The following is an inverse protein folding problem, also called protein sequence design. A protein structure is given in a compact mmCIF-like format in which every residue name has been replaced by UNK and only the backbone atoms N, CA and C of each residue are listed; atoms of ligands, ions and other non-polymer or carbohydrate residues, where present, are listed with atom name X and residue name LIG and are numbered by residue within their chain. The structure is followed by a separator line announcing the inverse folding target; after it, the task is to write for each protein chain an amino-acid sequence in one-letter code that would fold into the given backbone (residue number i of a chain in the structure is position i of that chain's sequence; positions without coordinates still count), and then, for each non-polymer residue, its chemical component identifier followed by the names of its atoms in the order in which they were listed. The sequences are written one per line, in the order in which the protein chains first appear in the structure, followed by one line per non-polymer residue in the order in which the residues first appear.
data_IF_189614801598
#
_entry.id   IF_189614801598
#
_cell.length_a   1.000
_cell.length_b   1.000
_cell.length_c   1.000
_cell.angle_alpha   90.00
_cell.angle_beta   90.00
_cell.angle_gamma   90.00
#
_symmetry.space_group_name_H-M   'P 1'
#
loop_
_entity.id
_entity.type
_entity.pdbx_description
1 polymer ?
#
# COMPACT_ATOMS: atom_id res chain seq x y z
N UNK A 1 -60.63 -43.93 19.30
CA UNK A 1 -59.45 -42.60 19.09
C UNK A 1 -59.72 -41.87 19.91
N UNK A 2 -58.02 -42.10 20.53
CA UNK A 2 -58.26 -41.49 22.42
C UNK A 2 -57.61 -40.43 21.96
N UNK A 3 -57.87 -38.81 22.83
CA UNK A 3 -57.34 -37.49 22.35
C UNK A 3 -56.26 -37.35 23.22
N UNK A 4 -54.68 -37.16 22.99
CA UNK A 4 -53.90 -37.05 23.55
C UNK A 4 -53.53 -35.72 23.83
N UNK A 5 -54.66 -35.23 24.45
CA UNK A 5 -54.52 -34.03 25.33
C UNK A 5 -53.15 -33.66 26.12
N UNK A 6 -52.39 -32.95 26.17
CA UNK A 6 -51.13 -32.46 26.75
C UNK A 6 -51.53 -32.14 27.93
N UNK A 7 -51.08 -32.52 29.43
CA UNK A 7 -51.07 -31.85 30.86
C UNK A 7 -50.67 -31.16 30.88
N UNK A 8 -51.45 -30.03 31.96
CA UNK A 8 -51.14 -28.68 32.44
C UNK A 8 -50.16 -28.71 32.88
N UNK A 9 -49.55 -29.74 33.52
CA UNK A 9 -48.47 -30.31 34.38
C UNK A 9 -46.91 -30.43 32.96
N UNK A 10 -47.25 -30.94 32.03
CA UNK A 10 -46.13 -30.89 31.01
C UNK A 10 -45.80 -29.50 30.97
N UNK A 11 -47.17 -28.85 30.42
CA UNK A 11 -47.51 -27.38 29.90
C UNK A 11 -46.48 -26.46 30.73
N UNK A 12 -46.88 -26.56 31.80
CA UNK A 12 -46.10 -25.88 33.08
C UNK A 12 -44.47 -25.86 33.23
N UNK A 13 -43.56 -27.30 32.54
CA UNK A 13 -42.58 -28.03 32.82
C UNK A 13 -42.00 -27.35 31.38
N UNK A 14 -42.57 -27.32 30.58
CA UNK A 14 -42.16 -26.67 29.81
C UNK A 14 -41.83 -24.98 29.48
N UNK A 15 -43.00 -24.45 30.37
CA UNK A 15 -42.77 -22.67 30.46
C UNK A 15 -41.43 -22.55 31.37
N UNK A 16 -41.13 -23.50 32.83
CA UNK A 16 -39.87 -23.58 33.29
C UNK A 16 -38.62 -23.56 32.51
N UNK A 17 -38.69 -24.75 31.57
CA UNK A 17 -37.27 -25.07 31.24
C UNK A 17 -37.17 -23.96 29.61
N UNK A 18 -38.31 -23.39 29.68
CA UNK A 18 -37.81 -21.96 28.33
C UNK A 18 -37.13 -21.06 29.27
N UNK A 19 -37.83 -20.72 30.14
CA UNK A 19 -37.45 -19.77 31.34
C UNK A 19 -36.10 -20.25 31.77
N UNK A 20 -35.74 -21.01 32.22
CA UNK A 20 -33.95 -21.40 32.59
C UNK A 20 -33.41 -21.17 31.45
N UNK A 21 -33.73 -21.70 29.78
CA UNK A 21 -32.71 -21.82 28.77
C UNK A 21 -32.85 -20.36 28.37
N UNK A 22 -33.78 -19.79 29.51
CA UNK A 22 -33.81 -18.03 28.79
C UNK A 22 -32.66 -16.71 29.66
N UNK A 23 -32.34 -17.18 30.49
CA UNK A 23 -31.30 -16.89 31.62
C UNK A 23 -29.89 -16.92 31.34
N UNK A 24 -29.88 -18.35 30.04
CA UNK A 24 -28.16 -18.42 29.55
C UNK A 24 -28.42 -17.88 28.32
N UNK A 25 -28.23 -16.42 28.40
CA UNK A 25 -27.40 -15.72 27.22
C UNK A 25 -26.25 -14.69 27.45
N UNK A 26 -26.32 -14.21 28.74
CA UNK A 26 -25.95 -12.61 29.26
C UNK A 26 -24.84 -13.11 29.63
N UNK A 27 -24.41 -13.79 30.21
CA UNK A 27 -23.37 -13.66 31.22
C UNK A 27 -22.14 -14.66 30.16
N UNK A 28 -22.37 -15.58 28.83
CA UNK A 28 -21.89 -15.93 28.20
C UNK A 28 -21.22 -14.60 27.22
N UNK A 29 -21.91 -13.53 26.63
CA UNK A 29 -22.06 -12.83 26.11
C UNK A 29 -20.56 -11.78 26.78
N UNK A 30 -21.12 -11.35 28.33
CA UNK A 30 -20.13 -10.50 28.73
C UNK A 30 -19.29 -11.50 28.77
N UNK A 31 -18.24 -12.41 29.37
CA UNK A 31 -17.62 -13.20 29.55
C UNK A 31 -16.61 -13.24 27.97
N UNK A 32 -17.13 -13.67 27.10
CA UNK A 32 -16.79 -13.53 25.76
C UNK A 32 -16.25 -11.45 24.65
N UNK A 33 -16.77 -10.75 25.77
CA UNK A 33 -16.41 -9.26 25.35
C UNK A 33 -15.56 -9.19 26.78
N UNK A 34 -15.62 -9.51 27.58
CA UNK A 34 -14.47 -9.33 28.30
C UNK A 34 -12.64 -9.84 28.24
N UNK A 35 -13.40 -11.05 27.66
CA UNK A 35 -12.01 -12.14 26.65
C UNK A 35 -11.58 -11.07 25.78
N UNK A 36 -12.84 -10.26 25.13
CA UNK A 36 -11.81 -9.74 24.00
C UNK A 36 -11.40 -8.48 24.69
N UNK A 37 -11.65 -7.77 25.17
CA UNK A 37 -11.39 -6.40 25.61
C UNK A 37 -10.32 -6.60 26.30
N UNK A 38 -10.05 -7.85 26.92
CA UNK A 38 -8.66 -8.14 27.77
C UNK A 38 -7.45 -8.55 26.71
N UNK A 39 -7.96 -9.09 25.80
CA UNK A 39 -6.67 -9.58 24.24
C UNK A 39 -6.52 -8.00 23.76
N UNK A 40 -7.38 -6.91 23.68
CA UNK A 40 -7.22 -5.94 22.95
C UNK A 40 -6.03 -5.02 23.89
N UNK A 41 -6.05 -5.33 25.24
CA UNK A 41 -5.19 -4.80 26.08
C UNK A 41 -3.74 -5.16 26.03
N UNK A 42 -3.73 -6.44 25.91
CA UNK A 42 -2.30 -7.23 25.43
C UNK A 42 -2.13 -6.89 24.61
N UNK A 43 -2.98 -6.49 23.87
CA UNK A 43 -2.10 -6.35 22.53
C UNK A 43 -1.60 -4.97 22.25
N UNK A 44 -2.87 -3.84 23.16
CA UNK A 44 -1.84 -2.83 23.33
C UNK A 44 -0.63 -1.95 23.87
N UNK A 45 -0.46 -2.88 24.73
CA UNK A 45 0.84 -2.92 26.10
C UNK A 45 1.67 -3.76 25.18
N UNK A 46 1.62 -4.81 24.12
CA UNK A 46 3.19 -5.14 23.56
C UNK A 46 3.37 -4.03 22.33
N UNK A 47 2.03 -3.07 21.37
CA UNK A 47 2.27 -2.14 20.95
C UNK A 47 3.11 -1.23 21.23
N UNK A 48 3.06 -1.00 22.93
CA UNK A 48 3.99 0.07 23.43
C UNK A 48 5.11 -0.16 23.93
N UNK A 49 5.20 -1.52 24.10
CA UNK A 49 6.86 -1.75 24.43
C UNK A 49 7.75 -2.07 22.98
N UNK A 50 6.99 -2.24 21.87
CA UNK A 50 7.72 -2.01 20.75
C UNK A 50 7.95 -0.87 20.60
N UNK A 51 7.19 0.21 20.77
CA UNK A 51 7.51 1.78 20.54
C UNK A 51 8.65 2.19 21.75
N UNK A 52 8.64 1.77 22.81
CA UNK A 52 9.69 2.39 23.57
C UNK A 52 10.64 1.48 22.79
N UNK A 53 11.23 0.35 22.75
CA UNK A 53 12.76 -0.77 22.03
C UNK A 53 12.72 0.19 20.85
N UNK A 54 11.68 0.69 20.01
CA UNK A 54 12.27 1.35 19.04
C UNK A 54 12.70 2.76 19.22
N UNK A 55 12.37 3.40 20.19
CA UNK A 55 12.50 4.73 20.75
C UNK A 55 13.88 4.58 21.47
N UNK A 56 14.09 3.49 21.60
CA UNK A 56 15.66 2.93 22.70
C UNK A 56 16.52 2.44 21.69
N UNK A 57 16.29 2.18 20.81
CA UNK A 57 17.37 1.97 19.46
C UNK A 57 17.82 3.30 18.48
N UNK A 58 17.04 3.80 18.28
CA UNK A 58 16.92 5.25 18.19
C UNK A 58 18.02 5.86 18.39
N UNK A 59 17.48 5.90 19.98
CA UNK A 59 18.64 6.74 20.80
C UNK A 59 20.16 6.43 20.75
N UNK A 60 20.66 4.81 20.98
CA UNK A 60 21.81 4.48 20.77
C UNK A 60 22.22 4.61 19.73
N UNK A 61 21.17 4.51 18.62
CA UNK A 61 22.13 5.44 16.72
C UNK A 61 22.10 6.56 16.44
N UNK A 62 21.49 7.29 17.40
CA UNK A 62 21.94 8.73 17.33
C UNK A 62 23.22 8.87 18.74
N UNK A 63 23.33 8.16 19.55
CA UNK A 63 24.67 8.41 20.45
C UNK A 63 26.37 7.74 19.14
N UNK A 64 25.42 6.71 18.58
CA UNK A 64 27.12 5.95 18.23
C UNK A 64 27.31 7.04 16.38
N UNK A 65 25.88 7.73 15.98
CA UNK A 65 26.51 8.88 14.76
C UNK A 65 27.17 10.11 15.10
N UNK A 66 27.39 10.09 16.25
CA UNK A 66 28.55 11.59 17.00
C UNK A 66 29.54 10.79 17.79
N UNK A 67 29.56 9.65 18.06
CA UNK A 67 31.08 9.01 18.56
C UNK A 67 31.67 8.62 17.16
N UNK A 68 31.63 8.89 16.31
CA UNK A 68 32.65 8.32 14.94
C UNK A 68 34.19 9.91 14.91
N UNK A 69 34.81 8.94 15.33
CA UNK A 69 36.19 9.85 15.26
C UNK A 69 36.66 9.93 14.26
N UNK A 70 36.59 11.19 13.22
CA UNK A 70 37.46 11.23 12.18
C UNK A 70 38.85 11.73 12.37
N UNK A 71 39.83 10.63 12.41
CA UNK A 71 41.48 10.25 13.02
C UNK A 71 41.93 11.55 12.01
N UNK A 72 42.69 12.30 12.22
CA UNK A 72 44.04 13.73 11.70
C UNK A 72 44.62 12.78 11.23
N UNK A 73 44.73 13.74 9.75
CA UNK A 73 46.38 13.08 9.30
C UNK A 73 46.78 15.12 9.53
N UNK A 74 47.59 15.83 10.08
CA UNK A 74 48.46 17.09 9.94
C UNK A 74 49.47 16.80 8.84
N UNK A 75 50.07 17.83 7.67
CA UNK A 75 50.71 18.82 8.43
C UNK A 75 50.74 19.71 7.32
N UNK A 76 51.07 21.24 7.25
CA UNK A 76 51.92 22.27 6.84
C UNK A 76 51.38 23.52 5.88
N UNK A 77 51.44 24.02 6.06
CA UNK A 77 51.68 25.62 5.12
C UNK A 77 50.91 26.23 4.59
N UNK A 78 50.00 27.36 5.16
CA UNK A 78 49.82 28.17 4.03
C UNK A 78 51.52 29.23 3.89
N UNK A 79 51.37 30.40 2.58
CA UNK A 79 49.85 31.15 2.94
C UNK A 79 49.60 31.86 1.75
N UNK A 80 47.94 32.58 1.28
CA UNK A 80 47.69 33.49 0.78
C UNK A 80 47.71 33.34 -0.91
N UNK A 81 46.02 33.67 -1.31
CA UNK A 81 45.71 34.75 -1.91
C UNK A 81 44.53 34.67 -2.16
N UNK A 82 43.54 35.98 -1.96
CA UNK A 82 42.05 36.61 -2.67
C UNK A 82 40.97 35.47 -2.16
N UNK A 83 40.20 35.97 -1.11
CA UNK A 83 38.67 36.19 -1.38
C UNK A 83 38.05 35.86 -2.30
N UNK A 84 37.17 34.76 -2.50
CA UNK A 84 35.72 34.70 -2.99
C UNK A 84 34.93 33.65 -1.92
N UNK A 85 34.07 34.26 -0.72
CA UNK A 85 33.50 33.33 -0.52
C UNK A 85 31.97 32.28 -1.11
N UNK A 86 31.78 31.30 -1.42
CA UNK A 86 30.32 30.73 -2.24
C UNK A 86 29.96 30.26 -0.64
N UNK A 87 29.10 31.00 -0.19
CA UNK A 87 27.77 30.93 -0.14
C UNK A 87 27.37 29.50 -0.48
N UNK A 88 26.41 28.99 0.69
CA UNK A 88 25.65 27.65 0.60
C UNK A 88 25.56 26.83 -0.98
N UNK A 89 26.43 25.80 -0.84
CA UNK A 89 26.32 24.87 -1.49
C UNK A 89 24.64 24.24 -1.73
N UNK A 90 23.61 24.03 -2.85
CA UNK A 90 22.53 24.25 -2.50
C UNK A 90 22.08 22.70 -2.22
N UNK A 91 21.32 23.07 -1.59
CA UNK A 91 20.26 21.42 -1.02
C UNK A 91 19.96 21.15 -2.44
N UNK A 92 20.64 19.67 -2.10
CA UNK A 92 20.51 18.97 -3.39
C UNK A 92 19.61 18.65 -3.85
N UNK A 93 19.10 19.09 -5.09
CA UNK A 93 17.97 18.81 -6.19
C UNK A 93 17.20 17.06 -5.77
N UNK A 94 16.33 17.31 -4.42
CA UNK A 94 16.06 15.95 -4.20
C UNK A 94 15.86 15.13 -5.81
N UNK A 95 16.09 13.95 -6.05
CA UNK A 95 16.62 12.96 -7.63
C UNK A 95 14.61 12.89 -7.74
N UNK A 96 14.18 13.54 -9.04
CA UNK A 96 12.91 13.08 -9.27
C UNK A 96 13.14 11.48 -9.23
N UNK A 97 11.92 10.99 -8.14
CA UNK A 97 11.56 9.29 -7.78
C UNK A 97 11.03 8.81 -9.43
N UNK A 98 12.30 7.81 -9.53
CA UNK A 98 11.64 7.18 -10.73
C UNK A 98 10.67 6.18 -10.54
N UNK A 99 9.62 5.48 -11.66
CA UNK A 99 8.13 4.45 -11.32
C UNK A 99 9.15 3.23 -10.72
N UNK A 100 10.23 2.92 -11.16
CA UNK A 100 10.58 1.59 -10.69
C UNK A 100 11.40 1.94 -8.85
N UNK A 101 11.49 3.05 -8.83
CA UNK A 101 11.72 3.24 -7.30
C UNK A 101 10.70 2.94 -6.32
N UNK A 102 9.29 3.56 -6.94
CA UNK A 102 7.92 3.78 -5.96
C UNK A 102 7.75 2.72 -6.11
N UNK A 103 8.02 1.57 -7.28
CA UNK A 103 7.26 0.13 -6.97
C UNK A 103 8.27 -0.60 -6.02
N UNK A 104 9.63 -0.64 -6.46
CA UNK A 104 10.67 -1.39 -4.97
C UNK A 104 10.28 -1.35 -3.46
N UNK A 105 10.08 0.82 -3.35
CA UNK A 105 9.22 0.98 -2.24
C UNK A 105 8.24 0.56 -1.46
N UNK A 106 7.14 0.40 -2.67
CA UNK A 106 5.88 -0.21 -2.25
C UNK A 106 5.86 -1.53 -2.15
N UNK A 107 7.05 -2.09 -2.17
CA UNK A 107 7.10 -4.06 -2.17
C UNK A 107 7.85 -4.18 -1.12
N UNK A 108 8.68 -3.27 -0.93
CA UNK A 108 9.99 -3.63 0.14
C UNK A 108 9.73 -2.80 1.44
N UNK A 109 9.50 -1.55 0.76
CA UNK A 109 9.73 -0.51 1.91
C UNK A 109 8.28 -0.88 2.60
N UNK A 110 7.31 -1.35 2.37
CA UNK A 110 5.64 -1.37 2.93
C UNK A 110 5.18 -0.31 3.29
N UNK A 111 5.01 0.54 2.64
CA UNK A 111 4.27 2.16 3.18
C UNK A 111 3.04 2.10 3.17
N UNK A 112 2.26 1.18 3.48
CA UNK A 112 1.02 0.42 4.07
C UNK A 112 0.58 0.33 5.09
N UNK A 113 1.97 -0.49 5.80
CA UNK A 113 1.86 -0.86 7.24
C UNK A 113 2.11 1.22 8.15
N UNK A 114 3.15 1.64 7.32
CA UNK A 114 3.14 3.25 8.24
C UNK A 114 3.21 4.69 8.04
N UNK A 115 2.71 4.35 6.56
CA UNK A 115 2.62 5.84 6.09
C UNK A 115 1.33 6.66 5.73
N UNK A 116 0.57 6.02 5.99
CA UNK A 116 -1.05 6.48 5.90
C UNK A 116 -0.95 8.60 6.69
N UNK A 117 -0.57 8.06 7.85
CA UNK A 117 -0.27 9.07 8.72
C UNK A 117 0.23 10.84 8.72
N UNK A 118 1.37 10.83 7.72
CA UNK A 118 2.55 11.68 7.82
C UNK A 118 2.30 12.34 6.27
N UNK A 119 2.15 11.69 5.07
CA UNK A 119 1.34 12.37 3.69
C UNK A 119 0.54 11.46 3.07
N UNK A 120 -0.56 11.33 3.59
CA UNK A 120 -1.62 10.77 2.70
C UNK A 120 -1.62 10.85 0.91
N UNK A 121 -1.42 12.17 0.48
CA UNK A 121 -1.14 12.85 -0.79
C UNK A 121 0.16 11.37 -1.40
N UNK A 122 1.11 11.45 -1.03
CA UNK A 122 2.13 10.88 -1.48
C UNK A 122 1.42 9.57 -1.81
N UNK A 123 1.15 8.90 -0.55
CA UNK A 123 0.53 7.60 -0.50
C UNK A 123 -0.42 6.88 -1.82
N UNK A 124 -1.23 7.95 -2.02
CA UNK A 124 -2.60 7.87 -2.84
C UNK A 124 -1.47 7.62 -4.20
N UNK A 125 -0.95 8.43 -4.66
CA UNK A 125 0.03 9.04 -5.85
C UNK A 125 0.75 7.83 -5.56
N UNK A 126 1.57 7.01 -4.95
CA UNK A 126 2.25 5.88 -4.43
C UNK A 126 1.31 4.83 -5.22
N UNK A 127 0.56 4.40 -4.79
CA UNK A 127 -0.55 3.35 -4.83
C UNK A 127 -1.25 3.09 -5.66
N UNK A 128 -1.85 4.75 -6.96
CA UNK A 128 -1.65 4.59 -8.22
C UNK A 128 -0.96 4.47 -9.16
N UNK A 129 0.20 4.51 -8.85
CA UNK A 129 1.70 4.57 -9.78
C UNK A 129 1.48 3.02 -9.76
N UNK A 130 1.55 2.31 -8.62
CA UNK A 130 1.89 0.97 -8.60
C UNK A 130 0.60 0.62 -9.84
N UNK A 131 -0.82 0.73 -9.15
CA UNK A 131 -1.40 0.57 -10.20
C UNK A 131 -1.42 0.45 -11.12
N UNK A 132 -0.95 1.14 -11.60
CA UNK A 132 -0.71 1.87 -13.22
C UNK A 132 0.35 0.93 -13.88
N UNK A 133 1.66 0.49 -13.12
CA UNK A 133 2.61 -0.28 -13.54
C UNK A 133 2.51 -1.50 -13.91
N UNK A 134 1.65 -2.30 -12.85
CA UNK A 134 0.48 -4.06 -12.82
C UNK A 134 0.19 -3.97 -14.56
N UNK A 135 -0.90 -3.04 -14.90
CA UNK A 135 -1.08 -2.68 -16.36
C UNK A 135 -0.23 -3.04 -17.47
N UNK A 136 1.23 -2.76 -17.13
CA UNK A 136 2.10 -2.83 -18.28
C UNK A 136 2.77 -3.96 -18.23
N UNK A 137 2.70 -4.82 -16.98
CA UNK A 137 2.98 -5.99 -17.50
C UNK A 137 2.28 -6.98 -18.26
N UNK A 138 2.33 -7.59 -19.36
CA UNK A 138 1.24 -8.31 -19.82
C UNK A 138 1.57 -9.83 -19.99
N UNK A 139 2.84 -10.37 -19.21
CA UNK A 139 2.62 -11.61 -18.72
C UNK A 139 2.49 -11.89 -17.35
N UNK A 140 1.87 -11.07 -16.75
CA UNK A 140 1.55 -11.22 -15.16
C UNK A 140 3.08 -10.62 -14.03
N UNK A 141 2.57 -11.00 -12.89
CA UNK A 141 4.32 -10.64 -12.00
C UNK A 141 3.85 -12.34 -11.17
N UNK A 142 4.88 -12.60 -10.65
CA UNK A 142 5.17 -13.26 -9.23
C UNK A 142 6.23 -12.63 -7.92
N UNK A 143 5.40 -11.64 -7.54
CA UNK A 143 6.20 -11.17 -6.56
C UNK A 143 5.79 -12.04 -5.20
N UNK A 144 6.66 -13.28 -4.68
CA UNK A 144 6.50 -13.74 -3.54
C UNK A 144 7.32 -15.34 -3.64
N UNK A 145 7.95 -15.72 -4.17
CA UNK A 145 8.59 -17.01 -4.03
C UNK A 145 9.72 -16.43 -2.72
N UNK A 146 9.39 -17.20 -1.51
CA UNK A 146 9.83 -16.86 -0.40
C UNK A 146 11.41 -17.45 -1.04
N UNK A 147 11.91 -16.83 -1.62
CA UNK A 147 13.88 -17.44 -1.69
C UNK A 147 14.59 -16.21 -1.62
N UNK A 148 15.85 -16.36 -2.14
CA UNK A 148 17.16 -15.28 -1.44
C UNK A 148 16.77 -14.24 -2.71
N UNK A 149 16.53 -14.37 -3.86
CA UNK A 149 16.17 -13.64 -5.05
C UNK A 149 14.58 -12.26 -5.29
N UNK A 150 13.37 -12.94 -3.85
CA UNK A 150 12.51 -12.06 -4.26
C UNK A 150 13.14 -10.61 -4.40
N UNK A 151 13.85 -9.74 -3.59
CA UNK A 151 14.20 -8.32 -4.02
C UNK A 151 14.40 -8.12 -5.32
N UNK A 152 15.17 -8.84 -5.78
CA UNK A 152 16.10 -8.78 -7.61
C UNK A 152 14.34 -9.20 -8.29
N UNK A 153 13.97 -9.81 -8.25
CA UNK A 153 12.41 -10.53 -9.07
C UNK A 153 11.63 -8.89 -8.97
N UNK A 154 11.25 -8.22 -7.40
CA UNK A 154 10.74 -7.14 -7.34
C UNK A 154 11.39 -5.74 -8.06
N UNK A 155 12.91 -5.87 -8.21
CA UNK A 155 13.27 -4.69 -9.04
C UNK A 155 13.05 -5.02 -10.44
N UNK A 156 14.16 -5.88 -11.24
CA UNK A 156 13.51 -6.88 -12.65
C UNK A 156 11.85 -6.76 -13.23
N UNK A 157 10.69 -7.04 -12.03
CA UNK A 157 9.79 -6.32 -12.41
C UNK A 157 8.90 -4.77 -12.61
N UNK A 158 9.69 -4.40 -11.43
CA UNK A 158 9.80 -2.56 -11.82
C UNK A 158 10.18 -1.85 -12.82
N UNK A 159 11.30 -2.43 -13.30
CA UNK A 159 12.00 -2.04 -14.48
C UNK A 159 10.85 -2.26 -15.69
N UNK A 160 11.04 -3.66 -15.92
CA UNK A 160 9.70 -4.18 -16.79
C UNK A 160 8.34 -3.10 -17.18
N UNK A 161 8.13 -2.98 -15.89
CA UNK A 161 6.73 -2.23 -15.92
C UNK A 161 7.12 -0.34 -16.29
N UNK A 162 8.33 -0.17 -15.69
CA UNK A 162 8.35 0.88 -16.09
C UNK A 162 8.49 1.35 -17.70
N UNK A 163 9.38 0.24 -17.85
CA UNK A 163 9.73 0.70 -19.31
C UNK A 163 8.82 0.21 -20.29
N UNK A 164 7.81 -0.41 -20.04
CA UNK A 164 6.30 -0.65 -20.66
C UNK A 164 5.64 0.63 -20.67
N UNK A 165 5.45 1.61 -19.50
CA UNK A 165 4.90 2.99 -19.48
C UNK A 165 5.54 3.97 -20.29
N UNK A 166 6.98 3.69 -20.19
CA UNK A 166 7.77 5.14 -21.18
C UNK A 166 7.26 4.52 -22.57
N UNK A 167 7.56 3.29 -23.02
CA UNK A 167 7.47 2.64 -24.27
C UNK A 167 6.01 3.28 -24.72
N UNK A 168 4.75 3.32 -23.82
CA UNK A 168 3.70 3.66 -23.93
C UNK A 168 3.28 5.00 -24.21
N UNK A 169 4.17 6.28 -23.86
CA UNK A 169 3.91 7.79 -23.49
C UNK A 169 5.14 7.60 -24.78
N UNK A 170 6.01 7.14 -25.28
CA UNK A 170 6.73 7.77 -26.41
C UNK A 170 5.78 7.27 -27.50
N UNK A 171 4.92 6.28 -27.60
CA UNK A 171 3.79 6.52 -29.02
C UNK A 171 2.98 7.20 -28.83
N UNK A 172 2.51 8.01 -27.59
CA UNK A 172 1.85 9.18 -27.74
C UNK A 172 2.58 10.26 -27.97
N UNK A 173 3.97 10.27 -28.16
CA UNK A 173 4.35 11.78 -28.85
C UNK A 173 5.15 12.86 -26.95
N UNK A 174 4.69 11.77 -25.60
CA UNK A 174 5.12 12.11 -24.64
C UNK A 174 6.52 11.82 -23.82
N UNK A 175 7.36 12.49 -24.27
CA UNK A 175 8.78 12.45 -23.95
C UNK A 175 9.15 12.34 -22.56
N UNK A 176 8.12 12.74 -21.61
CA UNK A 176 8.94 13.55 -20.45
C UNK A 176 8.69 12.24 -19.19
N UNK A 177 9.79 11.72 -19.07
CA UNK A 177 10.41 11.08 -17.59
C UNK A 177 10.55 11.47 -16.29
N UNK A 178 9.66 12.40 -15.96
CA UNK A 178 9.97 12.97 -14.53
C UNK A 178 8.15 12.23 -14.37
N UNK A 179 8.33 11.55 -13.05
CA UNK A 179 7.20 10.82 -12.17
C UNK A 179 5.97 11.83 -12.19
N UNK A 180 5.65 12.41 -11.35
CA UNK A 180 4.86 13.95 -11.82
C UNK A 180 3.95 13.26 -13.30
N UNK A 181 4.70 13.86 -14.24
CA UNK A 181 4.09 14.06 -15.44
C UNK A 181 3.80 13.07 -15.89
N UNK A 182 4.35 12.04 -15.87
CA UNK A 182 4.17 10.18 -16.17
C UNK A 182 2.39 9.56 -15.71
N UNK A 183 2.29 10.14 -14.14
CA UNK A 183 1.07 9.93 -13.46
C UNK A 183 0.32 10.63 -13.94
N UNK A 184 0.39 12.25 -14.12
CA UNK A 184 -0.52 12.80 -14.36
C UNK A 184 -1.12 12.70 -16.43
N UNK A 185 -0.43 12.21 -17.01
CA UNK A 185 -0.73 11.40 -18.32
C UNK A 185 -1.56 10.43 -18.40
N UNK A 186 -1.45 9.40 -17.42
CA UNK A 186 -1.84 7.86 -17.21
C UNK A 186 -3.07 8.40 -16.79
N UNK A 187 -3.46 9.32 -15.40
CA UNK A 187 -4.89 9.75 -14.87
C UNK A 187 -5.82 10.77 -16.04
N UNK A 188 -4.84 11.09 -16.87
CA UNK A 188 -6.16 11.92 -18.28
C UNK A 188 -6.61 10.67 -19.05
N UNK A 189 -5.77 9.78 -19.23
CA UNK A 189 -6.01 8.58 -20.27
C UNK A 189 -6.85 7.58 -19.50
N UNK A 190 -6.72 7.55 -18.40
CA UNK A 190 -7.56 6.46 -17.54
C UNK A 190 -9.02 7.22 -17.44
N UNK A 191 -9.47 8.76 -17.22
CA UNK A 191 -10.04 9.29 -17.47
C UNK A 191 -10.99 9.22 -19.37
N UNK A 192 -10.04 9.11 -20.31
CA UNK A 192 -10.76 8.89 -21.15
C UNK A 192 -11.14 7.32 -21.90
N UNK A 193 -10.94 6.72 -20.75
CA UNK A 193 -10.98 5.18 -21.24
C UNK A 193 -9.81 4.83 -21.97
N UNK A 194 -8.88 5.00 -22.06
CA UNK A 194 -7.65 4.59 -23.24
C UNK A 194 -7.18 3.28 -22.18
N UNK A 195 -6.80 3.03 -21.35
CA UNK A 195 -6.13 1.92 -20.19
C UNK A 195 -7.46 1.01 -19.99
N UNK A 196 -8.27 1.06 -20.26
CA UNK A 196 -9.55 0.12 -19.78
C UNK A 196 -9.58 -1.35 -20.58
N UNK A 197 -8.85 -1.93 -21.65
CA UNK A 197 -8.29 -2.89 -21.98
C UNK A 197 -7.56 -3.56 -21.53
N UNK A 198 -6.28 -2.69 -20.99
CA UNK A 198 -5.18 -2.98 -20.18
C UNK A 198 -5.76 -3.62 -18.78
N UNK A 199 -7.05 -2.40 -17.78
CA UNK A 199 -7.31 -3.20 -16.64
C UNK A 199 -8.01 -4.31 -16.84
N UNK A 200 -8.96 -4.82 -18.11
CA UNK A 200 -9.44 -6.18 -18.43
C UNK A 200 -8.55 -7.08 -18.37
N UNK A 201 -7.64 -6.83 -19.48
CA UNK A 201 -6.29 -8.13 -19.82
C UNK A 201 -5.95 -8.34 -18.41
N UNK A 202 -5.41 -7.34 -17.41
CA UNK A 202 -4.48 -7.35 -15.63
C UNK A 202 -5.85 -8.47 -15.49
N UNK A 203 -7.08 -8.14 -15.02
CA UNK A 203 -8.18 -8.93 -14.34
C UNK A 203 -8.03 -10.51 -14.75
N UNK A 204 -8.16 -10.38 -15.94
CA UNK A 204 -7.89 -12.30 -16.11
C UNK A 204 -6.65 -12.24 -15.71
N UNK A 205 -5.52 -11.90 -15.92
CA UNK A 205 -4.26 -12.30 -15.41
C UNK A 205 -4.84 -12.79 -13.75
N UNK A 206 -5.18 -12.01 -12.89
CA UNK A 206 -5.50 -12.15 -11.34
C UNK A 206 -6.50 -13.67 -11.27
N UNK A 207 -7.22 -13.31 -12.30
CA UNK A 207 -8.12 -15.09 -12.53
C UNK A 207 -7.44 -16.04 -12.49
N UNK A 208 -6.91 -15.71 -13.59
CA UNK A 208 -5.99 -17.53 -13.86
C UNK A 208 -4.46 -17.44 -13.23
N UNK A 209 -4.42 -16.34 -11.85
CA UNK A 209 -3.46 -16.65 -11.21
C UNK A 209 -2.15 -16.22 -11.51
N UNK A 210 -2.06 -15.56 -12.14
CA UNK A 210 -0.60 -15.42 -13.18
C UNK A 210 -0.36 -14.00 -12.48
N UNK A 211 -0.90 -13.33 -12.21
CA UNK A 211 -0.59 -11.92 -11.23
C UNK A 211 -0.96 -12.27 -9.35
N UNK A 212 0.40 -12.17 -9.00
CA UNK A 212 0.29 -12.77 -7.57
C UNK A 212 1.12 -11.09 -6.74
N UNK A 213 0.08 -11.37 -6.30
CA UNK A 213 0.30 -9.45 -5.85
C UNK A 213 0.12 -9.88 -3.96
N UNK A 214 1.29 -9.64 -3.08
CA UNK A 214 1.27 -9.74 -1.54
C UNK A 214 1.12 -8.75 -0.95
N UNK A 215 0.83 -7.57 -1.70
CA UNK A 215 -0.06 -6.57 -1.19
C UNK A 215 -1.21 -6.95 -0.25
N UNK A 216 -1.55 -6.99 0.87
CA UNK A 216 -2.90 -6.70 1.61
C UNK A 216 -4.16 -6.40 0.73
N UNK A 217 -5.29 -7.08 0.82
CA UNK A 217 -6.71 -6.99 -0.04
C UNK A 217 -6.61 -5.28 0.30
N UNK A 218 -6.59 -4.83 1.76
CA UNK A 218 -7.60 -3.44 1.83
C UNK A 218 -6.33 -2.24 1.45
N UNK A 219 -4.59 -2.44 0.89
CA UNK A 219 -3.67 -1.91 0.40
C UNK A 219 -3.69 -1.96 -1.08
N UNK A 220 -4.15 -3.14 -2.26
CA UNK A 220 -4.42 -3.38 -2.91
C UNK A 220 -4.84 -2.13 -4.02
N UNK A 221 -4.00 -1.69 -4.93
CA UNK A 221 -4.39 -0.52 -5.91
C UNK A 221 -5.37 -0.88 -6.96
N UNK A 222 -6.75 -1.24 -7.08
CA UNK A 222 -7.97 -1.37 -7.50
C UNK A 222 -8.24 -0.39 -8.50
N UNK A 223 -7.83 -0.63 -9.76
CA UNK A 223 -8.19 0.12 -11.23
C UNK A 223 -9.79 -0.39 -11.43
N UNK A 224 -10.25 0.38 -11.52
CA UNK A 224 -12.10 -0.12 -11.77
C UNK A 224 -11.99 0.55 -13.87
N UNK A 225 -12.74 0.23 -14.43
CA UNK A 225 -12.39 0.76 -16.20
C UNK A 225 -13.71 2.14 -15.78
N UNK A 226 -13.34 3.20 -17.02
CA UNK A 226 -14.49 4.62 -16.80
C UNK A 226 -16.06 3.55 -16.97
N UNK A 227 -16.73 4.03 -16.50
CA UNK A 227 -18.34 3.32 -17.50
C UNK A 227 -18.53 4.16 -18.64
N UNK A 228 -18.86 3.34 -19.76
CA UNK A 228 -19.13 3.94 -20.60
C UNK A 228 -20.02 4.81 -21.16
N UNK A 229 -20.78 5.29 -20.26
CA UNK A 229 -22.36 5.79 -20.33
C UNK A 229 -21.78 7.30 -20.62
N UNK A 230 -20.97 8.36 -20.22
CA UNK A 230 -19.84 9.54 -20.40
C UNK A 230 -19.61 10.12 -22.18
N UNK A 231 -18.94 8.94 -22.74
CA UNK A 231 -18.45 9.00 -23.60
C UNK A 231 -19.52 9.08 -25.42
N UNK A 232 -20.90 8.50 -24.31
CA UNK A 232 -21.87 8.99 -26.27
C UNK A 232 -22.47 10.27 -25.84
N UNK A 233 -22.67 10.81 -25.23
CA UNK A 233 -22.82 12.16 -25.06
C UNK A 233 -22.11 12.96 -25.43
N UNK A 234 -20.64 13.16 -25.25
CA UNK A 234 -19.74 13.72 -25.88
C UNK A 234 -19.71 14.08 -27.72
N UNK A 235 -19.94 12.18 -28.34
CA UNK A 235 -19.89 12.61 -29.59
C UNK A 235 -20.75 12.89 -29.73
N UNK A 236 -21.95 12.88 -29.39
CA UNK A 236 -23.43 13.60 -30.16
C UNK A 236 -23.35 15.41 -30.19
N UNK A 237 -22.59 15.59 -29.29
CA UNK A 237 -22.27 17.48 -29.14
C UNK A 237 -21.58 18.01 -29.90
N UNK A 238 -20.58 16.78 -30.74
CA UNK A 238 -19.22 18.19 -31.99
C UNK A 238 -19.93 17.84 -32.95
N UNK A 239 -21.09 17.48 -33.56
CA UNK A 239 -21.97 17.47 -34.92
C UNK A 239 -23.13 18.31 -35.40
N UNK A 240 -23.37 19.06 -33.32
CA UNK A 240 -24.36 19.98 -34.07
C UNK A 240 -23.55 21.52 -34.31
#
# INVERSE_FOLDING_TARGET
MSDAGISHREMLRWGLTIADAAEIPAVANATLQRAHEAALAQKNEEIVQLRDQVSDLAARLADLELESPSAEIGTSTAPASATTRPAAAACRRATAKSLSAVWFDWHIGQPWSTSKKRDRKRYHDAKLTVAYMKLFLPAGFQLGEAGTNAKAGVVKTGVAAESGILQYLRALGLNNSAYGTVIKALKKHHKEGKLDSRIEHYRKLLQSGRAVDLTPPHARPELMPVAKDKQAEQTLRAED
#
